data_IF_211747403903
#
_entry.id   IF_211747403903
#
_cell.length_a   1.000
_cell.length_b   1.000
_cell.length_c   1.000
_cell.angle_alpha   90.00
_cell.angle_beta   90.00
_cell.angle_gamma   90.00
#
_symmetry.space_group_name_H-M   'P 1'
#
loop_
_entity.id
_entity.type
_entity.pdbx_description
1 polymer ?
#
# COMPACT_ATOMS: atom_id res chain seq x y z
N UNK A 1 15.68 44.30 -4.97
CA UNK A 1 16.06 43.02 -4.76
C UNK A 1 15.92 42.06 -3.85
N UNK A 2 15.02 42.60 -3.06
CA UNK A 2 14.78 41.73 -1.87
C UNK A 2 13.07 41.16 -1.77
N UNK A 3 12.58 41.44 -2.78
CA UNK A 3 10.61 41.28 -2.23
C UNK A 3 11.09 39.74 -3.62
N UNK A 4 12.03 39.78 -4.63
CA UNK A 4 12.36 38.60 -5.75
C UNK A 4 12.11 36.89 -4.98
N UNK A 5 12.99 37.32 -3.93
CA UNK A 5 13.73 36.09 -3.57
C UNK A 5 12.40 35.36 -2.48
N UNK A 6 10.98 36.14 -2.41
CA UNK A 6 9.89 35.72 -1.33
C UNK A 6 9.32 34.98 -2.02
N UNK A 7 8.86 35.57 -3.42
CA UNK A 7 8.29 34.73 -4.82
C UNK A 7 8.77 33.22 -4.61
N UNK A 8 10.13 33.25 -5.11
CA UNK A 8 10.62 31.76 -5.58
C UNK A 8 10.30 31.14 -4.52
N UNK A 9 10.31 31.32 -3.26
CA UNK A 9 9.89 30.35 -1.62
C UNK A 9 8.55 29.84 -1.78
N UNK A 10 7.39 30.36 -2.58
CA UNK A 10 6.24 30.14 -2.95
C UNK A 10 5.69 29.29 -3.45
N UNK A 11 7.13 28.78 -4.73
CA UNK A 11 7.03 28.22 -5.78
C UNK A 11 7.35 26.17 -5.32
N UNK A 12 8.18 26.29 -4.45
CA UNK A 12 8.40 25.14 -4.10
C UNK A 12 7.28 24.37 -3.43
N UNK A 13 6.09 24.59 -3.33
CA UNK A 13 4.98 23.73 -2.65
C UNK A 13 3.99 23.23 -3.74
N UNK A 14 4.52 22.39 -4.66
CA UNK A 14 4.04 21.31 -5.78
C UNK A 14 3.72 20.65 -4.77
N UNK A 15 3.24 19.79 -3.99
CA UNK A 15 3.00 18.66 -3.79
C UNK A 15 3.17 17.85 -4.90
N UNK A 16 4.10 16.71 -4.77
CA UNK A 16 4.24 15.58 -5.43
C UNK A 16 2.86 14.71 -5.41
N UNK A 17 1.39 14.99 -5.73
CA UNK A 17 0.58 13.87 -6.25
C UNK A 17 0.94 12.65 -6.77
N UNK A 18 1.70 12.25 -6.27
CA UNK A 18 1.36 10.92 -7.38
C UNK A 18 0.05 10.25 -7.26
N UNK A 19 -0.80 10.84 -8.94
CA UNK A 19 -1.74 10.38 -9.44
C UNK A 19 -1.61 8.48 -9.08
N UNK A 20 -2.27 8.14 -7.72
CA UNK A 20 -2.14 6.64 -7.74
C UNK A 20 -3.63 6.18 -7.77
N UNK A 21 -3.74 5.72 -9.41
CA UNK A 21 -4.81 4.64 -9.85
C UNK A 21 -5.01 3.77 -9.16
N UNK A 22 -6.35 3.80 -8.75
CA UNK A 22 -6.98 2.39 -7.75
C UNK A 22 -6.66 1.31 -9.08
N UNK A 23 -6.13 0.70 -8.61
CA UNK A 23 -6.41 -1.14 -9.09
C UNK A 23 -7.03 -2.40 -8.76
N UNK A 24 -7.81 -2.91 -9.78
CA UNK A 24 -8.78 -4.16 -9.29
C UNK A 24 -7.48 -5.30 -9.33
N UNK A 25 -6.79 -6.04 -8.28
CA UNK A 25 -6.12 -6.83 -7.59
C UNK A 25 -6.95 -7.50 -7.03
N UNK A 26 -6.30 -9.29 -7.32
CA UNK A 26 -6.47 -10.48 -7.51
C UNK A 26 -5.90 -11.22 -5.98
N UNK A 27 -6.62 -11.65 -4.88
CA UNK A 27 -5.71 -11.94 -3.66
C UNK A 27 -6.01 -13.75 -3.16
N UNK A 28 -5.35 -14.17 -2.60
CA UNK A 28 -5.26 -15.52 -1.76
C UNK A 28 -5.17 -15.39 -0.61
N UNK A 29 -6.38 -15.77 -0.25
CA UNK A 29 -6.45 -16.00 1.04
C UNK A 29 -6.40 -17.33 1.99
N UNK A 30 -5.31 -17.06 3.08
CA UNK A 30 -4.32 -18.19 3.89
C UNK A 30 -4.35 -17.97 5.27
N UNK A 31 -3.97 -19.32 5.66
CA UNK A 31 -3.92 -19.06 7.47
C UNK A 31 -2.85 -18.70 7.58
N UNK A 32 -2.08 -17.73 8.47
CA UNK A 32 -0.76 -17.37 8.79
C UNK A 32 -0.02 -18.47 9.08
N UNK A 33 -0.20 -20.29 8.44
CA UNK A 33 0.22 -21.38 8.81
C UNK A 33 0.21 -21.66 7.49
N UNK A 34 -0.12 -20.62 7.10
CA UNK A 34 -0.04 -21.14 5.06
C UNK A 34 -1.37 -22.12 4.29
N UNK A 35 -2.50 -22.40 5.15
CA UNK A 35 -3.32 -23.35 4.86
C UNK A 35 -4.50 -22.17 3.77
N UNK A 36 -4.43 -22.73 2.48
CA UNK A 36 -5.42 -21.85 1.71
C UNK A 36 -6.68 -22.01 2.37
N UNK A 37 -7.46 -20.78 2.55
CA UNK A 37 -8.83 -20.68 2.73
C UNK A 37 -9.90 -20.11 2.07
N UNK A 38 -9.06 -19.64 0.40
CA UNK A 38 -10.28 -18.78 -0.26
C UNK A 38 -9.20 -17.78 -0.98
N UNK A 39 -10.36 -17.36 -1.52
CA UNK A 39 -9.76 -16.63 -2.95
C UNK A 39 -10.59 -14.71 -2.18
N UNK A 40 -9.68 -13.41 -2.89
CA UNK A 40 -10.67 -12.09 -2.32
C UNK A 40 -10.09 -11.44 -3.66
N UNK A 41 -10.69 -10.03 -3.80
CA UNK A 41 -10.88 -9.38 -4.68
C UNK A 41 -10.92 -7.76 -3.84
N UNK A 42 -9.73 -7.06 -4.56
CA UNK A 42 -10.32 -5.63 -3.50
C UNK A 42 -9.21 -4.25 -4.75
N UNK A 43 -10.00 -3.62 -4.41
CA UNK A 43 -9.06 -2.12 -4.97
C UNK A 43 -8.04 -1.86 -3.87
N UNK A 44 -7.11 -1.45 -4.77
CA UNK A 44 -5.94 -0.89 -4.20
C UNK A 44 -5.45 0.32 -4.90
N UNK A 45 -5.08 1.58 -3.66
CA UNK A 45 -4.61 2.49 -3.89
C UNK A 45 -3.60 2.34 -3.38
N UNK A 46 -2.13 2.51 -4.34
CA UNK A 46 -1.35 2.48 -3.82
C UNK A 46 -0.50 4.24 -3.74
N UNK A 47 0.34 4.35 -2.87
CA UNK A 47 0.92 5.61 -2.86
C UNK A 47 2.17 5.80 -2.47
N UNK A 48 3.01 6.77 -2.33
CA UNK A 48 4.81 6.74 -2.05
C UNK A 48 4.90 5.96 -0.79
N UNK A 49 4.06 6.20 0.02
CA UNK A 49 4.61 5.68 1.77
C UNK A 49 3.46 4.79 1.96
N UNK A 50 2.35 5.04 1.79
CA UNK A 50 1.61 3.62 2.03
C UNK A 50 0.41 3.22 1.11
N UNK A 51 -0.61 2.72 1.50
CA UNK A 51 -1.55 2.11 0.31
C UNK A 51 -2.89 2.02 1.11
N UNK A 52 -3.57 2.46 0.46
CA UNK A 52 -5.39 1.71 1.19
C UNK A 52 -6.15 0.53 -0.08
N UNK A 53 -6.44 -0.64 0.93
CA UNK A 53 -7.42 -1.35 0.71
C UNK A 53 -9.03 -1.34 0.66
N UNK A 54 -9.65 -1.45 -0.61
CA UNK A 54 -10.94 -1.46 -0.47
C UNK A 54 -11.46 -3.38 -0.88
N UNK A 55 -12.50 -3.57 -0.57
CA UNK A 55 -12.63 -4.57 -0.59
C UNK A 55 -14.91 -4.55 -0.38
N UNK A 56 -15.77 -5.41 -0.78
CA UNK A 56 -16.54 -5.55 0.18
C UNK A 56 -16.86 -5.49 1.65
N UNK A 57 -16.05 -6.35 2.22
CA UNK A 57 -15.81 -6.77 3.09
C UNK A 57 -15.18 -5.86 4.11
N UNK A 58 -13.98 -4.75 3.78
CA UNK A 58 -12.93 -3.70 4.68
C UNK A 58 -12.68 -2.90 3.89
N UNK A 59 -12.34 -1.81 4.22
CA UNK A 59 -11.69 -0.64 4.20
C UNK A 59 -10.49 -0.55 5.18
N UNK A 60 -9.22 -0.66 4.89
CA UNK A 60 -8.05 -0.55 5.43
C UNK A 60 -7.06 0.53 4.73
N UNK A 61 -6.73 1.27 5.48
CA UNK A 61 -5.39 2.49 5.03
C UNK A 61 -4.48 1.56 5.67
N UNK A 62 -3.13 1.49 5.26
CA UNK A 62 -1.82 0.78 5.76
C UNK A 62 -1.58 1.84 7.01
N UNK A 63 -1.51 2.86 6.96
CA UNK A 63 -0.57 3.82 7.49
C UNK A 63 0.77 4.23 6.74
N UNK A 64 1.74 4.83 7.41
CA UNK A 64 2.95 5.12 6.80
C UNK A 64 3.88 3.55 7.25
N UNK A 65 4.06 3.06 6.13
CA UNK A 65 4.96 1.82 6.12
C UNK A 65 6.28 2.14 6.36
N UNK A 66 6.94 1.36 6.93
CA UNK A 66 8.63 1.65 7.54
C UNK A 66 9.34 0.65 7.11
N UNK A 67 10.90 1.24 6.37
CA UNK A 67 11.44 0.14 6.70
C UNK A 67 13.24 0.37 6.91
N UNK A 68 13.69 0.01 7.56
CA UNK A 68 15.63 -0.14 8.10
C UNK A 68 15.95 0.18 6.65
N UNK A 69 15.65 -0.95 5.87
CA UNK A 69 16.60 -0.84 4.39
C UNK A 69 15.59 -1.55 3.85
N UNK A 70 14.89 -0.41 2.43
CA UNK A 70 13.99 -1.49 1.55
C UNK A 70 14.22 -2.14 0.70
N UNK A 71 16.14 -2.46 0.49
CA UNK A 71 16.60 -3.33 -0.10
C UNK A 71 16.75 -4.63 0.18
N UNK A 72 16.38 -4.98 2.00
CA UNK A 72 16.76 -5.90 2.41
C UNK A 72 15.36 -6.34 3.20
N UNK A 73 14.49 -5.21 3.53
CA UNK A 73 13.17 -5.26 4.20
C UNK A 73 11.65 -4.81 3.77
N UNK A 74 10.94 -6.14 3.66
CA UNK A 74 9.41 -5.30 3.24
C UNK A 74 9.26 -4.15 3.86
N UNK A 75 9.15 -3.02 3.52
CA UNK A 75 8.07 -2.16 3.94
C UNK A 75 6.73 -2.43 4.83
N UNK A 76 6.71 -2.10 6.24
CA UNK A 76 5.53 -2.56 7.01
C UNK A 76 4.79 -1.53 7.88
N UNK A 77 3.97 -1.72 8.12
CA UNK A 77 3.39 -0.99 9.64
C UNK A 77 2.13 -2.15 9.96
N UNK A 78 1.70 -1.42 10.85
CA UNK A 78 0.46 -2.13 11.97
C UNK A 78 -0.62 -0.89 11.60
N UNK A 79 -1.78 -1.39 11.00
CA UNK A 79 -3.25 -0.38 10.95
C UNK A 79 -3.57 0.14 12.33
N UNK A 80 -4.54 0.71 12.01
CA UNK A 80 -5.42 1.00 13.11
C UNK A 80 -6.20 0.07 13.24
N UNK A 81 -6.88 -0.76 12.38
CA UNK A 81 -7.72 -1.83 13.44
C UNK A 81 -7.31 -2.88 13.78
N UNK A 82 -5.55 -2.99 13.71
CA UNK A 82 -4.58 -4.04 14.41
C UNK A 82 -4.17 -5.04 13.14
N UNK A 83 -4.09 -4.86 11.61
CA UNK A 83 -3.53 -5.50 10.47
C UNK A 83 -2.04 -5.30 10.80
N UNK A 84 -1.32 -6.21 10.26
CA UNK A 84 -0.14 -6.06 9.81
C UNK A 84 -0.05 -6.08 8.07
N UNK A 85 0.13 -4.66 7.93
CA UNK A 85 0.07 -4.25 6.31
C UNK A 85 1.68 -4.06 6.16
N UNK A 86 1.80 -5.01 4.46
CA UNK A 86 3.24 -4.96 3.97
C UNK A 86 2.43 -4.82 2.27
N UNK A 87 4.03 -4.07 2.15
CA UNK A 87 4.44 -3.80 0.72
C UNK A 87 5.16 -4.80 0.25
N UNK A 88 5.05 -6.15 -0.04
CA UNK A 88 6.00 -7.23 -0.70
C UNK A 88 6.81 -6.56 -2.28
N UNK A 89 5.95 -6.20 -2.82
CA UNK A 89 6.77 -5.39 -4.04
C UNK A 89 6.03 -4.16 -4.71
N UNK A 90 6.16 -3.57 -6.03
CA UNK A 90 5.36 -2.29 -6.54
C UNK A 90 3.80 -2.83 -6.31
N UNK A 91 3.61 -4.11 -7.21
CA UNK A 91 2.72 -4.73 -7.47
C UNK A 91 1.73 -5.94 -6.19
N UNK A 92 2.36 -6.25 -5.02
CA UNK A 92 1.98 -7.46 -4.40
C UNK A 92 1.59 -7.09 -2.97
N UNK A 93 0.67 -6.72 -2.23
CA UNK A 93 0.62 -6.03 -0.99
C UNK A 93 -0.10 -7.29 -0.73
N UNK A 94 -0.15 -7.25 1.03
CA UNK A 94 -0.61 -8.10 2.03
C UNK A 94 -0.82 -7.01 3.40
N UNK A 95 -2.27 -7.96 3.59
CA UNK A 95 -2.76 -7.83 5.08
C UNK A 95 -2.84 -8.96 6.05
N UNK A 96 -2.60 -9.09 7.01
CA UNK A 96 -2.27 -10.40 7.93
C UNK A 96 -2.82 -9.82 9.27
N UNK A 97 -3.82 -11.10 9.82
CA UNK A 97 -4.49 -10.83 11.22
C UNK A 97 -4.29 -11.77 12.00
N UNK A 98 -3.40 -11.46 13.04
CA UNK A 98 -2.75 -12.92 14.24
C UNK A 98 -4.09 -12.95 14.76
N UNK A 99 -5.08 -12.03 15.16
CA UNK A 99 -6.52 -12.54 16.05
C UNK A 99 -7.52 -13.48 14.98
N UNK A 100 -7.49 -12.89 13.84
CA UNK A 100 -8.58 -13.89 12.49
C UNK A 100 -7.80 -15.62 11.97
N UNK A 101 -6.59 -15.35 12.80
CA UNK A 101 -5.33 -16.67 12.16
C UNK A 101 -5.43 -16.35 10.18
N UNK A 102 -6.01 -15.10 9.79
CA UNK A 102 -5.77 -14.97 8.33
C UNK A 102 -4.57 -13.84 7.61
N UNK A 103 -4.38 -14.55 6.82
CA UNK A 103 -3.56 -13.90 5.71
C UNK A 103 -3.77 -13.18 4.35
N UNK A 104 -4.17 -12.04 4.09
CA UNK A 104 -4.40 -11.54 2.18
C UNK A 104 -3.43 -11.26 1.51
N UNK A 105 -2.95 -11.78 0.15
CA UNK A 105 -1.90 -11.15 -0.61
C UNK A 105 -2.85 -11.06 -1.79
N UNK A 106 -2.88 -9.83 -2.03
CA UNK A 106 -3.33 -9.18 -3.65
C UNK A 106 -1.85 -9.13 -4.47
N UNK A 107 -2.38 -9.66 -5.64
CA UNK A 107 -1.07 -9.31 -6.77
C UNK A 107 -2.01 -8.54 -7.66
N UNK A 108 -1.55 -7.28 -8.44
CA UNK A 108 -2.32 -6.51 -9.02
C UNK A 108 -1.61 -6.30 -10.41
N UNK A 109 -2.07 -6.13 -11.72
CA UNK A 109 -1.61 -6.09 -12.60
C UNK A 109 -0.51 -5.00 -12.72
N UNK A 110 0.69 -5.59 -13.72
CA UNK A 110 1.52 -4.57 -13.50
C UNK A 110 1.79 -3.54 -14.50
N UNK A 111 1.70 -2.50 -14.09
CA UNK A 111 1.09 -0.55 -15.22
C UNK A 111 2.19 -0.56 -15.53
N UNK A 112 3.75 -0.98 -15.82
CA UNK A 112 4.99 -1.01 -16.33
C UNK A 112 4.90 -0.99 -18.06
N UNK A 113 3.59 -1.25 -18.48
CA UNK A 113 3.38 -1.69 -19.86
C UNK A 113 3.23 -1.06 -20.95
N UNK A 114 3.03 0.54 -20.35
CA UNK A 114 2.88 1.40 -21.27
C UNK A 114 4.09 2.99 -21.04
N UNK A 115 5.24 2.73 -21.76
CA UNK A 115 5.82 3.53 -22.29
C UNK A 115 6.65 3.71 -23.74
#
# INVERSE_FOLDING_TARGET
>A
MRMILSLIMALIVVGCGSHSADRTCQGEVASLAGQPLGTSQALITDRVSSFYVKSDQLAVDSGTLQSADRYVYIPASVTQEGFLAQRVSNNIFRLASAQQDRMVTWTCPNTLGKL
#
